data_IF_024995556147
#
_entry.id   IF_024995556147
#
_cell.length_a   1.000
_cell.length_b   1.000
_cell.length_c   1.000
_cell.angle_alpha   90.00
_cell.angle_beta   90.00
_cell.angle_gamma   90.00
#
_symmetry.space_group_name_H-M   'P 1'
#
loop_
_entity.id
_entity.type
_entity.pdbx_description
1 polymer ?
#
# COMPACT_ATOMS: atom_id res chain seq x y z
N UNK A 1 -3.57 -8.36 14.30
CA UNK A 1 -4.84 -7.79 13.49
C UNK A 1 -6.22 -8.14 14.07
N UNK A 2 -7.39 -7.30 14.53
CA UNK A 2 -8.47 -7.38 15.16
C UNK A 2 -9.10 -8.62 15.18
N UNK A 3 -9.18 -9.58 13.62
CA UNK A 3 -9.52 -10.54 12.86
C UNK A 3 -8.62 -11.89 13.10
N UNK A 4 -7.39 -12.07 13.18
CA UNK A 4 -7.03 -13.09 13.06
C UNK A 4 -6.16 -13.26 14.44
N UNK A 5 -6.07 -12.74 15.26
CA UNK A 5 -5.10 -12.74 16.17
C UNK A 5 -4.19 -12.65 16.10
N UNK A 6 -3.30 -12.52 14.78
CA UNK A 6 -2.10 -12.77 14.77
C UNK A 6 -1.53 -10.99 14.64
N UNK A 7 -0.23 -10.80 15.41
CA UNK A 7 0.89 -9.77 15.01
C UNK A 7 0.95 -9.40 13.79
N UNK A 8 0.56 -8.52 12.98
CA UNK A 8 1.26 -7.75 11.90
C UNK A 8 2.10 -7.33 12.31
N UNK A 9 3.52 -6.72 11.33
CA UNK A 9 4.54 -5.71 11.55
C UNK A 9 4.55 -5.69 10.37
N UNK A 10 5.10 -3.99 10.23
CA UNK A 10 5.96 -3.02 9.13
C UNK A 10 6.92 -4.48 8.16
N UNK A 11 7.00 -4.63 7.31
CA UNK A 11 7.91 -4.85 6.26
C UNK A 11 9.12 -5.40 6.52
N UNK A 12 9.62 -3.27 7.05
CA UNK A 12 11.03 -3.08 7.02
C UNK A 12 11.43 -3.59 8.46
N UNK A 13 10.21 -3.33 9.61
CA UNK A 13 11.09 -3.65 11.15
C UNK A 13 10.97 -5.23 11.56
N UNK A 14 10.29 -5.99 10.09
CA UNK A 14 10.38 -7.21 10.02
C UNK A 14 11.71 -7.48 9.76
N UNK A 15 12.47 -7.55 8.39
CA UNK A 15 13.42 -7.84 8.28
C UNK A 15 14.51 -7.40 7.37
N UNK A 16 14.53 -5.75 8.59
CA UNK A 16 15.34 -5.41 8.98
C UNK A 16 16.28 -5.34 9.98
N UNK A 17 17.49 -4.76 10.42
CA UNK A 17 17.76 -4.34 11.52
C UNK A 17 19.38 -3.73 11.76
N UNK A 18 19.35 -2.69 13.33
CA UNK A 18 20.38 -2.19 13.03
C UNK A 18 21.76 -3.00 13.89
N UNK A 19 22.63 -2.73 12.48
CA UNK A 19 23.29 -2.74 12.56
C UNK A 19 25.35 -1.88 12.89
N UNK A 20 25.64 -1.68 13.94
CA UNK A 20 26.73 -0.63 14.37
C UNK A 20 28.13 -1.48 13.85
N UNK A 21 28.60 -0.90 13.45
CA UNK A 21 30.72 -1.37 12.68
C UNK A 21 31.39 -0.83 13.91
N UNK A 22 32.17 -1.04 13.69
CA UNK A 22 33.62 -0.87 14.76
C UNK A 22 33.16 0.28 14.86
N UNK A 23 33.94 1.14 13.75
CA UNK A 23 33.91 2.50 13.85
C UNK A 23 32.47 3.63 13.91
N UNK A 24 31.19 3.22 15.04
CA UNK A 24 30.53 3.63 15.09
C UNK A 24 29.37 3.90 14.11
N UNK A 25 29.17 3.47 12.92
CA UNK A 25 28.54 3.86 11.87
C UNK A 25 27.84 2.70 11.54
N UNK A 26 26.39 3.58 12.00
CA UNK A 26 25.26 2.35 12.03
C UNK A 26 24.28 2.62 10.50
N UNK A 27 24.43 0.99 10.15
CA UNK A 27 23.69 0.64 9.08
C UNK A 27 22.82 -0.14 9.30
N UNK A 28 21.50 -0.57 8.40
CA UNK A 28 20.22 -0.85 8.55
C UNK A 28 20.64 -2.27 7.60
N UNK A 29 20.83 -3.58 7.75
CA UNK A 29 20.72 -4.34 6.93
C UNK A 29 19.82 -5.56 7.18
N UNK A 30 20.04 -6.32 6.04
CA UNK A 30 18.89 -7.38 6.05
C UNK A 30 18.61 -8.16 7.19
N UNK A 31 17.49 -8.75 7.59
CA UNK A 31 18.51 -9.65 8.51
C UNK A 31 17.80 -11.82 7.95
N UNK A 32 18.78 -12.41 8.78
CA UNK A 32 18.34 -13.49 8.76
C UNK A 32 17.16 -14.41 9.06
N UNK A 33 16.45 -14.58 7.79
CA UNK A 33 15.33 -15.19 8.20
C UNK A 33 15.47 -16.72 8.92
N UNK A 34 14.73 -16.87 9.99
CA UNK A 34 14.79 -18.22 10.70
C UNK A 34 14.10 -19.27 10.40
N UNK A 35 12.63 -18.53 9.28
CA UNK A 35 11.62 -19.78 9.24
C UNK A 35 12.12 -20.47 7.89
N UNK A 36 11.43 -21.51 8.33
CA UNK A 36 11.20 -22.75 6.87
C UNK A 36 9.55 -23.16 6.24
N UNK A 37 9.21 -23.84 5.99
CA UNK A 37 7.75 -24.30 5.06
C UNK A 37 6.85 -23.16 5.88
N UNK A 38 7.07 -21.55 6.00
CA UNK A 38 6.35 -20.31 5.80
C UNK A 38 5.56 -19.77 5.33
N UNK A 39 4.30 -19.62 5.55
CA UNK A 39 3.69 -18.13 4.17
C UNK A 39 3.67 -16.88 4.68
N UNK A 40 4.75 -16.24 3.90
CA UNK A 40 4.68 -14.73 4.34
C UNK A 40 3.59 -14.24 3.36
N UNK A 41 2.80 -13.41 3.77
CA UNK A 41 2.00 -12.91 3.63
C UNK A 41 1.91 -10.94 3.74
N UNK A 42 2.65 -10.26 2.87
CA UNK A 42 2.69 -8.99 2.36
C UNK A 42 1.14 -8.08 1.74
N UNK A 43 0.54 -7.40 2.62
CA UNK A 43 -0.74 -6.67 2.30
C UNK A 43 -0.26 -5.18 2.16
N UNK A 44 -1.18 -4.64 1.27
CA UNK A 44 -0.60 -2.81 0.60
C UNK A 44 0.54 -3.32 -0.62
N UNK A 45 1.06 -4.06 -1.06
CA UNK A 45 2.18 -4.76 -1.54
C UNK A 45 1.85 -3.51 -3.33
N UNK A 46 0.77 -2.55 -3.56
CA UNK A 46 0.97 -2.18 -4.36
C UNK A 46 2.17 -0.33 -4.17
N UNK A 47 2.54 -0.21 -2.92
CA UNK A 47 3.25 0.74 -2.94
C UNK A 47 4.89 -0.15 -2.70
N UNK A 48 5.16 -1.08 -3.36
CA UNK A 48 6.63 -1.90 -2.65
C UNK A 48 7.12 -1.52 -4.65
N UNK A 49 8.48 -0.80 -3.94
CA UNK A 49 9.06 -0.56 -5.72
C UNK A 49 10.40 -1.15 -5.56
N UNK A 50 10.46 -1.77 -7.15
CA UNK A 50 12.08 -2.44 -7.57
C UNK A 50 13.12 -1.54 -7.81
N UNK A 51 12.96 0.19 -7.52
CA UNK A 51 14.29 0.62 -7.55
C UNK A 51 14.67 0.52 -6.21
N UNK A 52 16.30 0.81 -6.40
CA UNK A 52 16.78 1.13 -5.46
C UNK A 52 17.01 2.24 -4.83
N UNK A 53 16.44 3.09 -4.23
CA UNK A 53 16.67 4.42 -4.06
C UNK A 53 18.12 5.07 -3.70
N UNK A 54 18.74 5.56 -4.82
CA UNK A 54 19.88 6.20 -4.77
C UNK A 54 20.16 7.27 -3.92
N UNK A 55 21.37 6.95 -3.44
CA UNK A 55 22.81 7.95 -2.83
C UNK A 55 22.25 8.00 -1.63
N UNK A 56 21.42 7.94 -0.64
CA UNK A 56 21.70 8.23 0.94
C UNK A 56 20.71 7.08 1.50
N UNK A 57 20.36 5.72 0.80
CA UNK A 57 19.34 5.11 1.83
C UNK A 57 20.45 4.14 2.93
N UNK A 58 19.87 4.40 3.46
CA UNK A 58 20.83 3.46 5.30
C UNK A 58 19.81 2.21 5.14
N UNK A 59 19.61 1.66 4.19
CA UNK A 59 18.91 0.50 3.96
C UNK A 59 19.30 -0.59 2.75
N UNK A 60 20.87 0.15 2.80
CA UNK A 60 21.68 -0.88 1.38
C UNK A 60 21.25 -0.62 -0.06
N UNK A 61 21.85 -1.15 -1.05
CA UNK A 61 22.05 -0.63 -2.05
C UNK A 61 20.68 -1.56 -3.04
N UNK A 62 20.06 -2.60 -2.28
CA UNK A 62 18.98 -3.73 -2.87
C UNK A 62 17.39 -2.78 -2.98
N UNK A 63 16.79 -2.99 -3.96
CA UNK A 63 15.29 -2.76 -3.90
C UNK A 63 14.91 -3.28 -2.88
N UNK A 64 13.53 -3.14 -2.08
CA UNK A 64 12.53 -3.50 -1.03
C UNK A 64 12.05 -4.63 -1.42
N UNK A 65 11.83 -5.01 -2.56
CA UNK A 65 10.99 -5.98 -3.72
C UNK A 65 12.18 -7.40 -3.64
N UNK A 66 13.51 -6.74 -4.00
CA UNK A 66 14.66 -7.75 -3.86
C UNK A 66 14.77 -8.42 -2.75
N UNK A 67 14.90 -7.56 -1.34
CA UNK A 67 14.80 -7.38 -0.03
C UNK A 67 14.27 -8.72 0.14
N UNK A 68 12.91 -8.63 0.17
CA UNK A 68 11.94 -9.52 0.26
C UNK A 68 11.84 -10.76 0.01
N UNK A 69 12.18 -10.32 -1.81
CA UNK A 69 12.14 -12.11 -2.37
C UNK A 69 13.73 -12.44 -1.45
N UNK A 70 14.56 -12.19 -1.48
CA UNK A 70 15.82 -12.62 -0.55
C UNK A 70 15.58 -13.11 0.37
N UNK A 71 14.70 -12.42 1.80
CA UNK A 71 14.55 -12.94 2.99
C UNK A 71 13.47 -13.89 2.80
N UNK A 72 12.61 -13.98 2.28
CA UNK A 72 11.74 -15.30 2.07
C UNK A 72 12.41 -16.16 1.42
N UNK A 73 12.84 -16.44 0.55
CA UNK A 73 13.25 -17.86 -0.13
C UNK A 73 14.36 -17.98 0.37
N UNK A 74 15.13 -17.53 1.18
CA UNK A 74 16.74 -17.83 1.94
C UNK A 74 16.52 -19.13 2.49
N UNK A 75 15.43 -19.52 3.01
CA UNK A 75 15.06 -20.49 3.87
C UNK A 75 14.15 -21.80 2.86
N UNK A 76 14.24 -22.95 2.54
CA UNK A 76 13.28 -23.78 1.91
C UNK A 76 11.97 -24.07 2.52
N UNK A 77 10.68 -24.18 1.67
CA UNK A 77 9.95 -24.68 1.70
C UNK A 77 8.66 -23.19 2.05
N UNK A 78 9.34 -22.15 2.02
CA UNK A 78 8.83 -20.92 2.00
C UNK A 78 8.03 -20.13 0.86
N UNK A 79 6.81 -19.82 1.36
CA UNK A 79 5.92 -19.28 0.05
C UNK A 79 5.42 -17.70 0.50
N UNK A 80 5.59 -16.81 -1.03
CA UNK A 80 5.27 -15.65 -0.41
C UNK A 80 3.62 -15.14 -1.67
N UNK A 81 3.11 -14.32 -0.47
CA UNK A 81 2.02 -14.00 -1.08
C UNK A 81 1.66 -12.62 -1.11
N UNK A 82 1.87 -11.72 -2.03
CA UNK A 82 2.09 -10.52 -2.35
C UNK A 82 0.53 -10.22 -2.50
N UNK A 83 -0.45 -9.03 -1.60
CA UNK A 83 -1.80 -9.02 -1.62
C UNK A 83 -1.57 -7.55 -2.26
N UNK A 84 -2.81 -7.11 -2.87
CA UNK A 84 -2.64 -5.34 -3.00
C UNK A 84 -3.43 -5.12 -4.02
N UNK A 85 -3.83 -3.65 -4.42
CA UNK A 85 -4.91 -2.96 -5.37
C UNK A 85 -4.26 -2.22 -6.41
N UNK A 86 -4.60 -3.09 -7.80
CA UNK A 86 -3.32 -2.56 -9.07
C UNK A 86 -4.31 -0.72 -9.09
N UNK A 87 -5.54 -0.45 -8.68
CA UNK A 87 -6.19 1.06 -9.28
C UNK A 87 -5.54 1.85 -7.77
N UNK A 88 -4.77 1.41 -6.76
CA UNK A 88 -4.41 2.59 -5.75
C UNK A 88 -2.83 2.68 -6.36
N UNK A 89 -2.55 4.06 -5.68
CA UNK A 89 -0.99 4.68 -5.73
C UNK A 89 -0.15 3.86 -5.92
N UNK A 90 0.89 3.95 -7.37
CA UNK A 90 1.81 2.64 -7.45
C UNK A 90 2.98 3.89 -6.77
N UNK A 91 4.04 3.16 -6.12
CA UNK A 91 5.07 3.49 -6.22
C UNK A 91 5.47 4.99 -7.69
N UNK A 92 6.13 5.93 -6.77
CA UNK A 92 6.53 7.32 -7.57
C UNK A 92 7.24 7.22 -8.70
N UNK A 93 6.37 7.63 -9.94
CA UNK A 93 7.51 7.55 -11.04
C UNK A 93 7.21 5.89 -11.75
N UNK A 94 6.40 5.95 -11.48
CA UNK A 94 6.39 4.02 -12.20
C UNK A 94 4.26 3.97 -12.45
N UNK A 95 4.23 2.91 -13.50
CA UNK A 95 2.02 2.99 -13.17
C UNK A 95 1.34 1.42 -12.29
N UNK A 96 2.69 0.61 -12.38
CA UNK A 96 2.36 -0.41 -11.60
C UNK A 96 3.45 -0.63 -10.98
N UNK A 97 2.67 -1.20 -9.62
CA UNK A 97 3.92 -2.07 -8.47
C UNK A 97 4.69 -3.05 -9.29
N UNK A 98 6.07 -3.28 -9.25
CA UNK A 98 6.88 -4.70 -9.64
C UNK A 98 6.24 -5.61 -8.35
N UNK A 99 5.93 -5.32 -7.81
CA UNK A 99 5.67 -6.20 -6.71
C UNK A 99 3.96 -6.73 -7.31
N UNK A 100 2.88 -6.83 -7.81
CA UNK A 100 1.94 -6.70 -8.33
C UNK A 100 1.94 -6.72 -10.12
N UNK A 101 2.99 -6.76 -10.48
CA UNK A 101 3.29 -7.12 -11.75
C UNK A 101 3.84 -8.94 -11.94
N UNK A 102 3.14 -9.73 -12.46
CA UNK A 102 3.65 -11.16 -12.13
C UNK A 102 4.66 -11.63 -13.62
N UNK A 103 4.50 -11.18 -14.46
CA UNK A 103 5.80 -11.18 -15.79
C UNK A 103 6.51 -10.67 -15.36
N UNK A 104 6.59 -9.59 -14.43
CA UNK A 104 8.04 -8.81 -13.77
C UNK A 104 8.63 -10.13 -13.00
N UNK A 105 7.70 -10.28 -11.70
CA UNK A 105 8.13 -11.47 -10.91
C UNK A 105 8.73 -12.74 -11.68
N UNK A 106 8.14 -13.20 -12.41
CA UNK A 106 8.67 -14.34 -13.36
C UNK A 106 10.28 -13.76 -13.88
N UNK A 107 10.18 -12.68 -14.56
CA UNK A 107 11.27 -12.62 -15.12
C UNK A 107 12.37 -12.27 -14.60
N UNK A 108 12.43 -11.33 -13.20
CA UNK A 108 12.98 -10.55 -12.13
C UNK A 108 14.14 -11.97 -11.73
N UNK A 109 13.46 -12.67 -10.87
CA UNK A 109 13.36 -13.56 -9.99
C UNK A 109 13.30 -15.64 -10.04
N UNK A 110 12.72 -15.73 -11.39
CA UNK A 110 12.87 -16.86 -12.09
C UNK A 110 12.29 -17.71 -10.82
N UNK A 111 11.35 -17.20 -9.98
CA UNK A 111 10.42 -17.86 -9.32
C UNK A 111 9.10 -19.02 -9.81
N UNK A 112 8.34 -19.61 -9.70
CA UNK A 112 7.02 -19.94 -10.23
C UNK A 112 6.00 -19.33 -9.21
N UNK A 113 5.38 -18.77 -9.95
CA UNK A 113 4.51 -17.62 -9.66
C UNK A 113 3.08 -17.64 -9.97
N UNK A 114 1.97 -17.66 -9.61
CA UNK A 114 0.88 -17.61 -10.14
C UNK A 114 0.45 -15.91 -9.70
N UNK A 115 -0.85 -15.20 -10.60
CA UNK A 115 -1.69 -14.45 -10.43
C UNK A 115 -3.17 -14.58 -9.82
N UNK A 116 -4.11 -14.10 -8.77
CA UNK A 116 -5.62 -13.75 -9.03
C UNK A 116 -6.19 -12.80 -8.63
N UNK A 117 -6.79 -12.20 -9.64
CA UNK A 117 -8.05 -10.58 -9.69
C UNK A 117 -8.72 -11.32 -8.65
N UNK A 118 -9.30 -10.35 -7.53
CA UNK A 118 -10.64 -10.10 -6.79
C UNK A 118 -11.42 -8.77 -7.28
N UNK A 119 -12.30 -9.82 -8.18
CA UNK A 119 -13.46 -8.58 -8.93
C UNK A 119 -14.41 -8.35 -7.96
N UNK A 120 -14.91 -9.18 -6.71
CA UNK A 120 -16.18 -8.97 -5.93
C UNK A 120 -15.99 -7.60 -5.17
N UNK A 121 -16.48 -6.72 -4.48
CA UNK A 121 -16.59 -5.62 -3.49
C UNK A 121 -17.05 -6.63 -2.84
N UNK A 122 -16.55 -6.38 -1.32
CA UNK A 122 -17.08 -7.05 -0.15
C UNK A 122 -17.50 -5.86 1.75
N UNK A 123 -17.02 -5.05 0.95
CA UNK A 123 -16.47 -4.29 2.12
C UNK A 123 -18.24 -3.21 2.58
N UNK A 124 -18.27 -2.77 0.97
CA UNK A 124 -19.37 -1.32 0.97
C UNK A 124 -20.68 -2.05 0.52
N UNK A 125 -22.02 -1.06 0.76
CA UNK A 125 -23.28 -1.68 0.72
C UNK A 125 -23.36 -1.54 -0.51
N UNK A 126 -24.42 -2.36 -1.27
CA UNK A 126 -24.51 -2.04 -3.09
C UNK A 126 -25.21 -0.67 -3.66
N UNK A 127 -25.38 0.33 -2.55
CA UNK A 127 -26.08 1.44 -2.97
C UNK A 127 -25.04 2.32 -1.98
N UNK A 128 -23.81 2.11 -2.00
CA UNK A 128 -23.29 3.25 -1.48
C UNK A 128 -22.79 4.22 -2.69
N UNK A 129 -22.72 5.37 -2.45
CA UNK A 129 -22.30 6.90 -3.67
C UNK A 129 -21.14 6.39 -3.20
N UNK A 130 -19.72 5.79 -2.42
CA UNK A 130 -18.53 5.58 -2.40
C UNK A 130 -18.09 4.81 -3.24
N UNK A 131 -18.90 3.40 -3.12
CA UNK A 131 -18.70 2.40 -3.84
C UNK A 131 -19.03 2.80 -5.50
N UNK A 132 -20.11 3.46 -5.55
CA UNK A 132 -19.98 3.48 -7.21
C UNK A 132 -19.06 4.38 -7.97
N UNK A 133 -19.03 5.46 -7.11
CA UNK A 133 -17.75 6.15 -7.35
C UNK A 133 -16.15 5.68 -7.71
N UNK A 134 -15.84 5.11 -6.71
CA UNK A 134 -14.54 4.25 -6.77
C UNK A 134 -14.80 3.10 -8.13
N UNK A 135 -15.74 2.55 -7.95
CA UNK A 135 -16.18 1.53 -9.74
C UNK A 135 -16.27 2.82 -10.48
N UNK A 136 -16.53 3.44 -10.58
CA UNK A 136 -16.76 4.45 -12.42
C UNK A 136 -14.98 4.75 -12.46
N UNK A 137 -14.62 5.17 -11.57
CA UNK A 137 -13.08 5.48 -11.65
C UNK A 137 -12.18 4.19 -11.92
N UNK A 138 -12.45 3.08 -11.04
CA UNK A 138 -11.18 1.61 -11.80
C UNK A 138 -11.83 1.46 -13.11
N UNK A 139 -13.40 1.60 -13.99
CA UNK A 139 -14.16 1.42 -14.99
C UNK A 139 -12.48 2.12 -15.81
N UNK A 140 -13.00 3.58 -15.71
CA UNK A 140 -12.24 4.41 -16.42
C UNK A 140 -10.71 3.56 -16.37
N UNK A 141 -9.79 3.50 -15.45
CA UNK A 141 -8.08 2.92 -15.18
C UNK A 141 -8.37 1.90 -16.31
N UNK A 142 -9.49 0.99 -16.54
CA UNK A 142 -9.06 -0.62 -16.92
C UNK A 142 -9.71 -0.19 -18.83
N UNK A 143 -9.96 1.21 -19.11
CA UNK A 143 -10.10 0.99 -20.45
C UNK A 143 -9.15 2.36 -20.82
N UNK A 144 -8.60 3.09 -20.23
CA UNK A 144 -7.64 3.93 -20.52
C UNK A 144 -7.99 5.38 -20.63
N UNK A 145 -9.24 5.32 -19.89
CA UNK A 145 -10.17 6.85 -20.27
C UNK A 145 -9.34 8.10 -19.22
N UNK A 146 -8.87 8.71 -19.99
CA UNK A 146 -7.91 9.68 -19.05
C UNK A 146 -9.22 11.17 -18.42
N UNK A 147 -10.60 11.16 -19.06
CA UNK A 147 -11.47 12.33 -18.43
C UNK A 147 -11.73 12.52 -17.13
N UNK A 148 -11.74 13.52 -16.38
CA UNK A 148 -11.38 13.48 -15.01
C UNK A 148 -12.59 12.65 -14.47
N UNK A 149 -12.51 12.11 -13.92
CA UNK A 149 -13.67 11.30 -12.94
C UNK A 149 -14.44 12.53 -11.78
N UNK A 150 -16.01 12.27 -12.23
CA UNK A 150 -16.70 12.46 -11.20
C UNK A 150 -17.63 11.66 -10.07
N UNK A 151 -17.68 12.23 -9.27
CA UNK A 151 -18.14 12.00 -7.81
C UNK A 151 -19.97 11.79 -7.89
N UNK A 152 -20.85 10.65 -7.62
CA UNK A 152 -21.63 10.98 -7.45
C UNK A 152 -22.22 11.00 -6.11
N UNK A 153 -23.17 11.89 -5.95
CA UNK A 153 -23.71 12.53 -4.89
C UNK A 153 -24.88 12.65 -5.04
N UNK A 154 -25.56 12.14 -5.35
CA UNK A 154 -27.08 11.77 -5.50
C UNK A 154 -28.39 12.13 -4.22
N UNK A 155 -28.12 12.09 -3.13
CA UNK A 155 -28.73 11.74 -1.35
C UNK A 155 -28.01 12.40 -0.78
N UNK A 156 -26.73 12.59 -0.59
CA UNK A 156 -25.77 13.16 0.16
C UNK A 156 -25.40 11.97 1.28
N UNK A 157 -25.83 10.99 1.10
CA UNK A 157 -25.74 9.93 2.28
C UNK A 157 -24.20 9.73 2.89
N UNK A 158 -23.11 9.69 1.80
CA UNK A 158 -21.99 9.15 1.81
C UNK A 158 -20.58 10.33 1.66
N UNK A 159 -21.46 10.95 0.53
CA UNK A 159 -20.53 11.84 -0.32
C UNK A 159 -21.03 13.49 0.04
N UNK A 160 -20.12 14.29 0.33
CA UNK A 160 -21.02 15.21 1.07
C UNK A 160 -19.78 16.46 -0.18
N UNK A 161 -20.25 17.28 -1.25
CA UNK A 161 -19.53 18.29 -1.97
C UNK A 161 -19.69 19.43 -0.85
N UNK A 162 -18.79 20.07 -0.81
CA UNK A 162 -18.25 21.06 0.12
C UNK A 162 -17.89 22.53 -0.87
N UNK A 163 -18.05 23.71 -1.17
CA UNK A 163 -17.53 24.56 -1.36
C UNK A 163 -17.48 26.09 -0.89
N UNK A 164 -17.85 25.74 0.65
CA UNK A 164 -18.14 26.87 1.25
C UNK A 164 -17.01 26.49 2.37
N UNK A 165 -16.11 27.46 2.68
CA UNK A 165 -14.50 27.38 3.33
C UNK A 165 -15.21 27.79 4.85
N UNK A 166 -15.62 28.50 5.09
CA UNK A 166 -16.56 28.33 6.55
C UNK A 166 -17.36 27.14 7.31
N UNK A 167 -18.20 26.73 6.14
CA UNK A 167 -18.73 25.67 6.28
C UNK A 167 -17.63 24.54 6.74
N UNK A 168 -16.84 23.75 5.90
CA UNK A 168 -15.89 23.45 5.52
C UNK A 168 -15.07 23.00 7.24
N UNK A 169 -14.54 24.68 7.45
CA UNK A 169 -14.18 24.49 8.95
C UNK A 169 -14.73 24.02 9.77
N UNK A 170 -15.96 24.16 10.10
CA UNK A 170 -17.18 23.74 10.97
C UNK A 170 -17.40 22.31 11.08
N UNK A 171 -16.97 21.54 10.50
CA UNK A 171 -17.48 19.99 9.76
C UNK A 171 -16.11 19.42 9.95
N UNK A 172 -15.27 20.22 9.92
CA UNK A 172 -13.59 19.58 10.48
C UNK A 172 -13.46 19.94 12.02
N UNK A 173 -14.29 20.52 12.46
CA UNK A 173 -14.02 20.75 14.21
C UNK A 173 -15.11 20.01 14.78
N UNK A 174 -16.29 19.62 14.40
CA UNK A 174 -17.04 18.77 14.66
C UNK A 174 -16.26 17.24 14.40
N UNK A 175 -15.94 17.13 13.31
CA UNK A 175 -15.11 15.38 13.22
C UNK A 175 -14.07 15.34 14.41
N UNK A 176 -13.44 16.36 15.05
CA UNK A 176 -11.93 15.41 15.46
C UNK A 176 -12.60 16.77 17.06
N UNK A 177 -13.51 16.73 17.16
CA UNK A 177 -14.03 17.55 19.02
C UNK A 177 -14.65 16.08 19.14
N UNK A 178 -15.51 15.25 18.41
CA UNK A 178 -16.83 14.54 18.92
C UNK A 178 -16.45 12.98 18.55
N UNK A 179 -14.51 12.63 18.07
CA UNK A 179 -14.48 11.53 17.61
C UNK A 179 -13.60 11.04 18.29
N UNK A 180 -13.11 9.83 18.80
CA UNK A 180 -12.13 9.06 19.18
C UNK A 180 -10.73 9.57 17.95
N UNK A 181 -10.00 9.82 17.99
CA UNK A 181 -8.84 10.68 17.13
C UNK A 181 -8.44 9.30 15.94
N UNK A 182 -8.76 8.08 15.71
CA UNK A 182 -9.09 7.10 14.60
C UNK A 182 -9.94 7.42 13.69
N UNK A 183 -11.07 7.96 14.21
CA UNK A 183 -12.64 8.17 13.41
C UNK A 183 -12.51 8.96 11.75
N UNK A 184 -11.87 10.12 12.09
CA UNK A 184 -11.25 11.18 10.89
C UNK A 184 -10.11 11.08 10.41
N UNK A 185 -9.97 11.29 9.00
CA UNK A 185 -8.58 11.68 8.28
C UNK A 185 -8.93 12.13 7.09
N UNK A 186 -8.15 13.38 7.11
CA UNK A 186 -7.85 14.47 5.96
C UNK A 186 -6.72 13.65 5.05
N UNK A 187 -7.53 13.95 3.98
CA UNK A 187 -6.09 13.42 2.58
C UNK A 187 -6.00 14.71 1.87
N UNK A 188 -4.95 14.85 1.71
CA UNK A 188 -4.06 15.50 0.63
C UNK A 188 -3.50 15.93 -0.60
N UNK A 189 -3.38 16.76 -1.50
CA UNK A 189 -2.70 16.22 -2.87
C UNK A 189 -1.33 16.61 -2.64
N UNK A 190 -0.77 17.45 -0.93
CA UNK A 190 0.79 17.22 -0.71
C UNK A 190 0.62 17.42 0.54
N UNK A 191 2.10 17.12 0.94
CA UNK A 191 2.19 17.64 2.30
C UNK A 191 2.25 18.88 2.88
N UNK A 192 2.50 20.04 1.83
CA UNK A 192 2.86 21.36 2.01
C UNK A 192 1.04 22.08 2.42
N UNK A 193 0.04 20.95 1.60
CA UNK A 193 -1.14 21.50 2.09
C UNK A 193 -1.90 20.54 3.63
N UNK A 194 -1.17 19.87 3.93
CA UNK A 194 -1.13 19.07 5.38
C UNK A 194 -1.08 19.77 6.55
N UNK A 195 -0.21 20.57 6.18
CA UNK A 195 0.28 21.78 7.27
C UNK A 195 -0.29 23.14 7.12
#
# INVERSE_FOLDING_TARGET
>A
SKYTGHVAHTVHRYIYFYATSKDGITNIILGPNKLSNTIFIIDESSMISDTSQNNNSLFGNNSLLDDIITFVFSNKGNKLLLVGDTAQLPPVGINLSPALDIENIKRAYSVTSYDFEMKKVMRQALDSEILRSATNIRQKIEVDDLSLPYYISTKEDDIQIINDTQYFGELLMESFTDSESDDAIIICRSNKSAN
#
